data_IF_967486463622
#
_entry.id   IF_967486463622
#
_cell.length_a   1.000
_cell.length_b   1.000
_cell.length_c   1.000
_cell.angle_alpha   90.00
_cell.angle_beta   90.00
_cell.angle_gamma   90.00
#
_symmetry.space_group_name_H-M   'P 1'
#
loop_
_entity.id
_entity.type
_entity.pdbx_description
1 polymer ?
#
# COMPACT_ATOMS: atom_id res chain seq x y z
N UNK A 1 -13.11 23.84 14.73
CA UNK A 1 -12.53 21.62 14.94
C UNK A 1 -11.06 21.90 14.62
N UNK A 2 -10.19 21.52 15.23
CA UNK A 2 -8.76 20.57 14.97
C UNK A 2 -9.01 19.43 14.34
N UNK A 3 -8.04 19.31 12.85
CA UNK A 3 -8.51 18.26 12.67
C UNK A 3 -7.67 16.97 13.08
N UNK A 4 -8.16 15.96 12.83
CA UNK A 4 -8.01 14.06 13.36
C UNK A 4 -6.31 14.29 13.77
N UNK A 5 -5.50 14.78 12.55
CA UNK A 5 -3.80 14.98 12.11
C UNK A 5 -3.25 14.85 13.29
N UNK A 6 -3.21 15.24 14.57
CA UNK A 6 -2.64 15.65 15.32
C UNK A 6 -2.05 14.08 16.19
N UNK A 7 -2.16 13.15 16.17
CA UNK A 7 -1.78 11.69 16.78
C UNK A 7 -0.78 10.82 16.04
N UNK A 8 -0.61 11.67 14.76
CA UNK A 8 0.46 10.77 14.13
C UNK A 8 1.77 11.44 14.62
N UNK A 9 2.94 10.69 14.89
CA UNK A 9 4.24 10.66 15.20
C UNK A 9 5.05 11.94 14.43
N UNK A 10 4.93 12.25 13.43
CA UNK A 10 5.38 13.01 12.34
C UNK A 10 5.01 14.68 12.99
N UNK A 11 3.37 14.87 12.65
CA UNK A 11 3.02 15.66 13.20
C UNK A 11 3.33 16.10 15.14
N UNK A 12 3.43 15.31 15.64
CA UNK A 12 4.33 15.52 16.65
C UNK A 12 5.23 16.41 16.94
N UNK A 13 6.33 16.22 16.10
CA UNK A 13 7.78 16.73 15.93
C UNK A 13 7.26 17.84 15.30
N UNK A 14 6.30 18.28 14.01
CA UNK A 14 6.55 19.57 13.58
C UNK A 14 5.24 20.43 14.62
N UNK A 15 4.63 19.76 14.99
CA UNK A 15 4.08 20.96 16.23
C UNK A 15 5.24 21.42 17.27
N UNK A 16 5.99 20.26 17.72
CA UNK A 16 7.46 21.06 18.40
C UNK A 16 8.17 21.56 17.89
N UNK A 17 8.03 21.45 16.99
CA UNK A 17 9.58 22.55 15.74
C UNK A 17 8.28 24.24 15.85
N UNK A 18 7.08 23.88 15.40
CA UNK A 18 6.29 25.41 15.72
C UNK A 18 6.05 25.99 16.99
N UNK A 19 5.97 25.27 17.59
CA UNK A 19 5.72 25.93 19.25
C UNK A 19 7.32 26.37 19.59
N UNK A 20 8.19 25.55 19.41
CA UNK A 20 9.49 26.21 19.96
C UNK A 20 9.87 27.47 19.20
N UNK A 21 9.67 27.58 17.59
CA UNK A 21 9.82 29.13 16.76
C UNK A 21 8.65 29.74 17.66
N UNK A 22 7.55 29.69 18.54
CA UNK A 22 6.17 30.31 18.60
C UNK A 22 6.28 30.87 19.96
N UNK A 23 7.43 29.99 21.01
CA UNK A 23 7.23 30.13 22.32
C UNK A 23 7.11 31.81 22.54
N UNK A 24 6.72 31.78 23.96
CA UNK A 24 6.16 33.68 24.52
C UNK A 24 7.84 33.94 24.51
N UNK A 25 8.52 33.41 25.94
CA UNK A 25 9.79 33.84 26.30
C UNK A 25 11.10 33.17 25.17
N UNK A 26 11.54 34.27 25.04
CA UNK A 26 12.66 34.76 24.04
C UNK A 26 14.08 33.24 24.28
N UNK A 27 13.96 33.10 25.32
CA UNK A 27 14.77 32.08 25.74
C UNK A 27 14.27 30.39 25.46
N UNK A 28 13.13 30.67 25.21
CA UNK A 28 12.51 29.45 25.04
C UNK A 28 12.57 29.12 23.45
N UNK A 29 12.99 29.94 22.54
CA UNK A 29 12.79 30.11 21.24
C UNK A 29 14.33 29.53 20.87
N UNK A 30 14.14 28.76 19.59
CA UNK A 30 15.45 28.61 18.79
C UNK A 30 16.02 29.73 18.79
N UNK A 31 17.55 29.31 19.24
CA UNK A 31 18.38 30.65 19.24
C UNK A 31 18.81 31.31 18.31
N UNK A 32 18.88 30.29 17.06
CA UNK A 32 20.00 30.96 15.86
C UNK A 32 18.94 30.36 14.72
N UNK A 33 18.99 30.12 14.00
CA UNK A 33 18.44 30.21 12.78
C UNK A 33 19.08 28.36 11.91
N UNK A 34 20.51 27.98 12.47
CA UNK A 34 21.31 27.07 12.54
C UNK A 34 21.01 25.93 13.51
N UNK A 35 20.63 26.12 14.57
CA UNK A 35 19.82 25.52 15.58
C UNK A 35 18.16 24.97 14.79
N UNK A 36 17.55 25.96 14.45
CA UNK A 36 16.40 25.36 14.10
C UNK A 36 16.72 24.52 12.67
N UNK A 37 17.59 24.34 11.69
CA UNK A 37 18.04 23.72 10.56
C UNK A 37 18.49 23.10 11.22
N UNK A 38 19.29 22.30 12.18
CA UNK A 38 20.04 21.14 12.67
C UNK A 38 18.26 20.17 13.26
N UNK A 39 17.86 21.03 13.85
CA UNK A 39 16.67 20.11 14.15
C UNK A 39 15.96 19.39 13.04
N UNK A 40 15.83 20.54 12.20
CA UNK A 40 14.76 20.18 10.76
C UNK A 40 15.29 19.07 10.22
N UNK A 41 16.89 19.12 9.72
CA UNK A 41 17.43 17.88 9.71
C UNK A 41 17.42 16.87 10.29
N UNK A 42 17.37 17.18 11.79
CA UNK A 42 16.85 15.26 12.70
C UNK A 42 15.77 15.05 12.12
N UNK A 43 15.33 15.73 12.07
CA UNK A 43 13.13 15.73 11.89
C UNK A 43 13.38 14.93 10.63
N UNK A 44 14.14 15.10 9.40
CA UNK A 44 14.56 14.72 8.06
C UNK A 44 14.78 13.59 8.23
N UNK A 45 16.17 13.28 8.90
CA UNK A 45 16.82 11.76 8.84
C UNK A 45 15.44 11.15 9.53
N UNK A 46 15.17 11.37 10.36
CA UNK A 46 14.10 10.08 11.03
C UNK A 46 13.09 9.38 10.45
N UNK A 47 12.50 10.77 9.58
CA UNK A 47 11.58 10.63 8.62
C UNK A 47 11.81 9.58 7.25
N UNK A 48 13.15 9.77 7.16
CA UNK A 48 13.89 9.05 5.82
C UNK A 48 14.31 7.11 6.57
N UNK A 49 14.70 7.52 7.93
CA UNK A 49 14.82 5.88 7.98
C UNK A 49 13.13 5.35 8.35
N UNK A 50 12.52 6.05 8.88
CA UNK A 50 11.25 5.44 9.02
C UNK A 50 10.50 4.58 7.56
N UNK A 51 10.96 5.51 6.71
CA UNK A 51 10.75 5.38 5.40
C UNK A 51 11.24 3.88 4.77
N UNK A 52 12.31 4.09 5.27
CA UNK A 52 13.44 2.78 4.98
C UNK A 52 12.82 1.80 5.45
N UNK A 53 12.10 1.73 6.77
CA UNK A 53 11.20 0.28 7.44
C UNK A 53 10.13 0.35 7.18
N UNK A 54 9.37 1.07 5.88
CA UNK A 54 8.05 0.85 5.24
C UNK A 54 8.08 -0.61 4.40
N UNK A 55 7.01 -1.49 4.52
CA UNK A 55 7.51 -2.60 3.84
C UNK A 55 6.39 -2.47 2.52
N UNK A 56 7.51 -3.20 1.56
CA UNK A 56 7.00 -2.92 0.11
C UNK A 56 6.23 -3.94 -0.68
N UNK A 57 4.91 -3.47 -0.97
CA UNK A 57 4.12 -5.00 -1.50
C UNK A 57 4.10 -4.20 -3.49
N UNK A 58 4.69 -5.58 -4.02
CA UNK A 58 4.60 -5.03 -5.55
C UNK A 58 3.23 -5.99 -6.42
N UNK A 59 2.49 -5.03 -6.85
CA UNK A 59 1.43 -5.70 -7.38
C UNK A 59 1.48 -5.90 -8.82
N UNK A 60 1.48 -6.76 -9.31
CA UNK A 60 1.87 -7.07 -11.25
C UNK A 60 0.84 -7.81 -11.67
N UNK A 61 -0.01 -7.49 -12.74
CA UNK A 61 -0.14 -7.99 -13.62
C UNK A 61 0.18 -9.09 -14.63
N UNK A 62 -0.20 -10.28 -14.93
CA UNK A 62 0.25 -11.28 -15.73
C UNK A 62 -0.45 -10.58 -17.10
N UNK A 63 -1.45 -10.13 -17.37
CA UNK A 63 -1.85 -9.57 -18.86
C UNK A 63 -2.52 -8.33 -18.80
N UNK A 64 -2.72 -7.47 -19.35
CA UNK A 64 -3.78 -6.20 -19.84
C UNK A 64 -5.34 -6.73 -18.95
N UNK A 65 -5.99 -6.08 -18.16
CA UNK A 65 -7.06 -5.57 -18.21
C UNK A 65 -7.97 -7.14 -17.03
N UNK A 66 -6.51 -7.48 -15.85
CA UNK A 66 -6.96 -8.55 -15.38
C UNK A 66 -7.23 -7.99 -13.77
N UNK A 67 -6.94 -6.71 -14.09
CA UNK A 67 -7.85 -6.10 -12.70
C UNK A 67 -6.66 -5.87 -11.53
N UNK A 68 -5.17 -5.91 -12.09
CA UNK A 68 -4.55 -5.50 -11.16
C UNK A 68 -4.19 -4.78 -9.99
N UNK A 69 -4.64 -3.14 -10.68
CA UNK A 69 -4.80 -1.74 -10.11
C UNK A 69 -6.12 -1.94 -8.79
N UNK A 70 -7.23 -2.57 -9.66
CA UNK A 70 -8.41 -2.66 -8.95
C UNK A 70 -8.14 -3.85 -7.14
N UNK A 71 -7.54 -5.01 -7.70
CA UNK A 71 -6.92 -6.27 -6.37
C UNK A 71 -5.32 -5.05 -5.64
N UNK A 72 -4.61 -3.86 -6.22
CA UNK A 72 -3.71 -3.56 -5.16
C UNK A 72 -4.68 -2.39 -4.34
N UNK A 73 -5.26 -1.52 -5.08
CA UNK A 73 -6.22 -0.42 -4.78
C UNK A 73 -7.18 -1.05 -2.84
N UNK A 74 -8.21 -2.66 -3.21
CA UNK A 74 -8.20 -3.06 -2.60
C UNK A 74 -7.85 -4.00 -1.23
N UNK A 75 -6.21 -4.22 -2.12
CA UNK A 75 -5.41 -4.50 -0.81
C UNK A 75 -4.97 -3.28 0.45
N UNK A 76 -4.42 -2.17 -0.19
CA UNK A 76 -4.21 -0.93 0.21
C UNK A 76 -5.64 -0.45 1.30
N UNK A 77 -6.97 -0.68 0.71
CA UNK A 77 -7.92 0.55 1.38
C UNK A 77 -7.71 -1.69 2.56
N UNK A 78 -8.26 -2.61 2.60
CA UNK A 78 -8.42 -3.09 3.56
C UNK A 78 -7.53 -3.16 4.42
N UNK A 79 -5.94 -2.80 4.47
CA UNK A 79 -4.65 -2.97 4.90
C UNK A 79 -5.23 -1.68 6.41
N UNK A 80 -5.74 -0.70 5.34
CA UNK A 80 -5.62 0.68 5.98
C UNK A 80 -6.71 0.81 7.51
N UNK A 81 -8.37 0.45 6.59
CA UNK A 81 -9.34 0.31 7.41
C UNK A 81 -9.25 -0.63 8.34
N UNK A 82 -7.91 -1.77 8.62
CA UNK A 82 -7.73 -2.68 9.59
C UNK A 82 -6.68 -2.48 10.57
N UNK A 83 -6.24 -0.98 10.60
CA UNK A 83 -5.34 -0.31 11.41
C UNK A 83 -3.75 -0.22 10.77
N UNK A 84 -3.32 -1.11 9.17
CA UNK A 84 -2.57 -0.47 9.03
C UNK A 84 -2.30 0.61 7.95
N UNK A 85 -2.05 1.39 8.42
CA UNK A 85 -2.00 2.54 7.11
C UNK A 85 -1.04 2.43 5.92
N UNK A 86 -1.76 2.42 4.42
CA UNK A 86 -1.10 2.16 3.70
C UNK A 86 -0.80 3.22 2.82
N UNK A 87 -0.12 2.92 1.85
CA UNK A 87 -0.19 3.82 0.62
C UNK A 87 -0.13 2.91 -0.40
N UNK A 88 -1.53 3.15 -1.71
CA UNK A 88 -1.27 2.76 -2.60
C UNK A 88 -0.43 3.77 -3.60
N UNK A 89 0.27 3.03 -4.69
CA UNK A 89 1.41 3.88 -5.61
C UNK A 89 1.30 3.61 -6.82
N UNK A 90 1.23 4.30 -8.02
CA UNK A 90 1.40 3.86 -9.32
C UNK A 90 2.75 3.66 -9.58
N UNK A 91 3.81 2.55 -9.91
CA UNK A 91 5.04 2.42 -10.07
C UNK A 91 5.20 3.53 -11.75
N UNK A 92 4.64 3.07 -12.31
CA UNK A 92 4.72 3.50 -13.62
C UNK A 92 3.27 4.27 -14.34
N UNK A 93 3.41 5.12 -15.07
CA UNK A 93 1.87 6.04 -15.54
C UNK A 93 1.10 5.37 -16.83
N UNK A 94 0.06 4.81 -15.77
CA UNK A 94 -1.29 3.95 -15.99
C UNK A 94 -1.89 4.89 -16.38
N UNK A 95 -2.44 6.08 -15.73
CA UNK A 95 -3.15 7.40 -15.68
C UNK A 95 -4.66 6.77 -15.00
N UNK A 96 -4.47 5.68 -14.42
CA UNK A 96 -5.53 5.11 -13.81
C UNK A 96 -5.97 6.21 -12.72
N UNK A 97 -5.29 6.28 -11.71
CA UNK A 97 -5.95 7.57 -10.70
C UNK A 97 -5.50 8.64 -10.89
N UNK A 98 -5.15 9.19 -11.98
CA UNK A 98 -5.76 10.39 -12.43
C UNK A 98 -6.92 10.63 -12.80
N UNK A 99 -7.31 9.44 -13.43
CA UNK A 99 -8.55 9.27 -14.43
C UNK A 99 -9.69 9.29 -12.95
N UNK A 100 -9.57 8.21 -12.20
CA UNK A 100 -9.96 7.78 -10.99
C UNK A 100 -10.55 9.46 -10.64
N UNK A 101 -9.85 9.90 -10.09
CA UNK A 101 -9.28 11.45 -9.28
C UNK A 101 -10.42 11.94 -10.11
N UNK A 102 -10.42 12.71 -11.29
CA UNK A 102 -10.87 13.55 -12.33
C UNK A 102 -12.15 12.74 -12.12
N UNK A 103 -12.84 11.65 -12.27
CA UNK A 103 -14.05 10.97 -12.59
C UNK A 103 -14.90 11.46 -10.84
N UNK A 104 -13.73 11.22 -9.67
CA UNK A 104 -14.43 11.97 -8.80
C UNK A 104 -14.34 13.16 -8.06
N UNK A 105 -13.89 13.95 -8.76
CA UNK A 105 -14.25 15.49 -8.93
C UNK A 105 -12.93 15.63 -7.32
N UNK A 106 -12.10 14.82 -7.20
CA UNK A 106 -11.38 14.74 -6.09
C UNK A 106 -9.69 15.30 -6.33
N UNK A 107 -9.35 15.98 -5.57
CA UNK A 107 -8.24 16.95 -5.69
C UNK A 107 -6.82 16.64 -4.72
N UNK A 108 -5.76 16.23 -5.25
CA UNK A 108 -4.69 16.40 -4.51
C UNK A 108 -4.38 16.58 -3.08
N UNK A 109 -3.34 16.02 -2.29
CA UNK A 109 -2.91 17.17 -0.88
C UNK A 109 -1.92 17.61 -1.60
N UNK A 110 -1.24 18.67 -0.53
CA UNK A 110 -0.12 19.16 -0.82
C UNK A 110 1.08 17.91 -1.01
N UNK A 111 1.01 16.87 -0.73
CA UNK A 111 2.00 16.04 -0.98
C UNK A 111 1.86 15.06 -1.94
N UNK A 112 0.78 15.18 -2.76
CA UNK A 112 0.52 14.79 -4.20
C UNK A 112 0.01 13.64 -3.89
N UNK A 113 -1.03 13.44 -2.45
CA UNK A 113 -1.80 12.21 -2.44
C UNK A 113 -3.60 12.36 -2.55
N UNK A 114 -3.74 11.72 -3.66
CA UNK A 114 -5.55 11.65 -3.48
C UNK A 114 -5.90 11.32 -2.14
N UNK A 115 -6.85 11.56 -1.12
CA UNK A 115 -7.61 10.75 0.23
C UNK A 115 -9.07 10.44 -0.70
N UNK A 116 -9.61 8.69 -0.78
CA UNK A 116 -10.33 8.30 -1.22
C UNK A 116 -11.19 7.37 0.28
N UNK A 117 -11.80 7.75 0.63
CA UNK A 117 -11.94 7.23 2.18
C UNK A 117 -11.17 7.55 3.35
N UNK A 118 -10.64 5.95 3.51
CA UNK A 118 -9.63 6.06 4.47
C UNK A 118 -8.36 5.95 3.83
N UNK A 119 -8.49 5.59 2.16
CA UNK A 119 -7.32 5.21 1.41
C UNK A 119 -6.13 6.74 1.19
N UNK A 120 -5.33 6.41 0.92
CA UNK A 120 -4.09 7.53 0.27
C UNK A 120 -3.61 6.36 -0.84
N UNK A 121 -4.46 7.33 -1.78
CA UNK A 121 -3.52 7.13 -3.45
C UNK A 121 -2.28 8.11 -3.82
N UNK A 122 -1.63 7.78 -4.28
CA UNK A 122 -0.60 8.39 -5.32
C UNK A 122 -0.77 8.40 -6.45
N UNK A 123 -0.48 9.23 -7.52
CA UNK A 123 0.05 8.49 -9.05
C UNK A 123 1.12 8.51 -9.51
N UNK A 124 1.34 8.29 -10.52
CA UNK A 124 2.82 8.36 -10.79
C UNK A 124 3.23 9.71 -11.29
N UNK A 125 4.47 10.10 -10.72
CA UNK A 125 4.94 11.66 -11.49
C UNK A 125 5.77 11.64 -12.24
N UNK A 126 5.98 10.93 -12.25
CA UNK A 126 7.45 10.65 -12.91
C UNK A 126 8.62 10.67 -12.29
N UNK A 127 10.25 10.17 -12.59
CA UNK A 127 11.69 9.83 -11.83
C UNK A 127 11.38 11.20 -10.99
N UNK A 128 12.09 12.29 -12.52
CA UNK A 128 12.58 13.67 -12.11
C UNK A 128 11.75 14.54 -10.72
N UNK A 129 10.55 14.11 -10.37
CA UNK A 129 9.53 14.83 -9.69
C UNK A 129 10.01 14.54 -8.03
N UNK A 130 10.85 15.55 -7.25
CA UNK A 130 11.29 15.56 -5.83
C UNK A 130 9.49 15.68 -5.14
N UNK A 131 8.87 14.21 -4.30
CA UNK A 131 7.76 14.58 -3.85
C UNK A 131 8.03 14.34 -2.54
N UNK A 132 7.20 15.25 -1.38
CA UNK A 132 7.47 15.51 0.12
C UNK A 132 8.18 13.98 0.32
N UNK A 133 8.77 13.34 1.33
CA UNK A 133 8.90 12.80 2.03
C UNK A 133 7.29 12.05 3.17
N UNK A 134 6.80 11.16 2.57
CA UNK A 134 5.47 10.43 3.63
C UNK A 134 6.02 9.00 4.09
N UNK A 135 5.90 9.07 5.33
CA UNK A 135 5.63 7.56 5.77
C UNK A 135 4.40 6.75 5.99
N UNK A 136 4.18 5.78 5.09
CA UNK A 136 3.71 4.63 5.14
C UNK A 136 3.82 3.49 6.02
N UNK A 137 3.73 2.60 6.62
CA UNK A 137 4.14 1.65 7.33
C UNK A 137 3.92 0.14 6.23
N UNK A 138 2.95 0.42 5.42
CA UNK A 138 3.51 -0.40 3.92
C UNK A 138 2.86 0.65 2.64
N UNK A 139 3.60 -0.10 1.27
CA UNK A 139 3.49 0.65 0.01
C UNK A 139 3.45 -0.14 -0.64
N UNK A 140 1.93 -0.04 -1.37
CA UNK A 140 1.67 -1.00 -2.38
C UNK A 140 2.12 -0.61 -3.66
N UNK A 141 2.81 -0.84 -4.17
CA UNK A 141 3.43 -0.39 -5.80
C UNK A 141 2.41 -1.20 -6.55
N UNK A 142 1.53 -0.34 -7.62
CA UNK A 142 0.94 -1.11 -8.55
C UNK A 142 1.70 -0.88 -10.09
N UNK A 143 2.15 -1.81 -10.78
CA UNK A 143 3.41 -1.97 -11.29
C UNK A 143 2.54 -1.99 -13.01
N UNK A 144 1.23 -2.48 -12.50
CA UNK A 144 0.24 -2.49 -13.99
C UNK A 144 0.51 -3.95 -14.52
N UNK A 145 0.80 -4.31 -15.84
CA UNK A 145 1.35 -5.49 -16.83
C UNK A 145 2.94 -5.21 -16.55
N UNK A 146 3.18 -6.68 -16.16
CA UNK A 146 4.42 -7.10 -16.41
C UNK A 146 5.09 -6.93 -17.65
N UNK A 147 6.25 -6.38 -17.73
CA UNK A 147 7.10 -6.47 -19.02
C UNK A 147 8.35 -6.67 -18.83
N UNK A 148 9.05 -7.64 -19.29
CA UNK A 148 10.56 -8.07 -19.35
C UNK A 148 11.71 -7.36 -19.09
N UNK A 149 11.84 -6.08 -20.00
CA UNK A 149 11.72 -4.90 -20.52
C UNK A 149 12.16 -4.11 -18.88
N UNK A 150 11.16 -4.07 -18.39
CA UNK A 150 10.82 -2.63 -17.03
C UNK A 150 11.90 -3.10 -15.57
N UNK A 151 12.44 -2.02 -15.03
CA UNK A 151 12.85 -2.57 -13.60
C UNK A 151 11.87 -2.44 -12.33
N UNK A 152 11.55 -3.42 -12.33
CA UNK A 152 10.70 -4.09 -11.20
C UNK A 152 11.56 -3.19 -10.03
N UNK A 153 10.55 -2.48 -9.35
CA UNK A 153 10.43 -2.08 -8.04
C UNK A 153 11.23 -2.83 -6.92
N UNK A 154 12.24 -2.87 -5.64
CA UNK A 154 12.21 -4.00 -4.80
C UNK A 154 10.75 -3.99 -4.46
N UNK A 155 10.86 -5.29 -2.95
CA UNK A 155 9.89 -5.67 -2.91
C UNK A 155 9.67 -6.68 -1.73
N UNK A 156 9.86 -6.33 -0.68
CA UNK A 156 9.26 -7.55 0.52
C UNK A 156 8.57 -8.77 -0.10
N UNK A 157 7.63 -8.77 -1.11
CA UNK A 157 6.88 -9.50 -1.75
C UNK A 157 5.80 -9.20 -3.04
N UNK A 158 5.62 -9.80 -3.56
CA UNK A 158 5.22 -9.80 -5.08
C UNK A 158 4.42 -10.47 -5.33
N UNK A 159 3.11 -9.55 -5.78
CA UNK A 159 1.34 -10.19 -5.75
C UNK A 159 1.53 -10.62 -7.30
N UNK A 160 1.09 -11.68 -8.20
CA UNK A 160 1.05 -11.69 -9.72
C UNK A 160 -0.46 -11.46 -9.69
N UNK A 161 -0.73 -11.22 -10.19
CA UNK A 161 -2.50 -11.13 -10.48
C UNK A 161 -2.58 -11.79 -11.96
N UNK A 162 -3.54 -12.69 -11.69
CA UNK A 162 -3.46 -13.85 -12.84
C UNK A 162 -5.11 -14.26 -13.52
N UNK A 163 -5.28 -14.29 -14.23
CA UNK A 163 -6.71 -15.03 -14.48
C UNK A 163 -6.82 -16.28 -14.90
N UNK A 164 -7.85 -16.91 -14.59
CA UNK A 164 -8.34 -18.77 -14.34
C UNK A 164 -8.22 -19.19 -15.58
N UNK A 165 -8.70 -18.43 -16.59
CA UNK A 165 -8.77 -19.49 -17.81
C UNK A 165 -8.03 -19.53 -18.76
N UNK A 166 -7.61 -20.97 -19.51
CA UNK A 166 -6.93 -21.72 -20.07
C UNK A 166 -5.99 -21.22 -20.34
N UNK A 167 -6.29 -20.35 -21.42
CA UNK A 167 -5.30 -19.29 -22.30
C UNK A 167 -5.00 -18.03 -21.63
N UNK A 168 -4.91 -17.80 -20.17
CA UNK A 168 -4.10 -16.99 -19.37
C UNK A 168 -3.23 -17.65 -18.75
N UNK A 169 -3.18 -19.16 -18.93
CA UNK A 169 -2.09 -19.84 -17.68
C UNK A 169 -0.96 -19.18 -18.24
N UNK A 170 -0.52 -19.56 -20.11
CA UNK A 170 0.79 -19.14 -20.22
C UNK A 170 1.37 -18.01 -19.54
N UNK A 171 0.47 -16.67 -19.87
CA UNK A 171 1.29 -15.31 -19.44
C UNK A 171 1.60 -15.29 -18.00
N UNK A 172 0.33 -16.21 -17.39
CA UNK A 172 0.82 -16.30 -15.87
C UNK A 172 2.07 -16.99 -15.61
N UNK A 173 2.53 -18.37 -16.30
CA UNK A 173 3.80 -18.44 -15.94
C UNK A 173 4.83 -17.95 -16.51
N UNK A 174 4.89 -17.03 -17.57
CA UNK A 174 5.64 -16.47 -18.16
C UNK A 174 5.90 -15.13 -16.83
N UNK A 175 4.89 -14.11 -16.47
CA UNK A 175 4.85 -13.39 -15.66
C UNK A 175 5.68 -14.09 -14.06
N UNK A 176 5.55 -15.32 -14.11
CA UNK A 176 5.82 -15.95 -12.59
C UNK A 176 7.34 -16.03 -12.76
N UNK A 177 8.13 -16.34 -13.86
CA UNK A 177 9.14 -16.98 -14.02
C UNK A 177 10.22 -15.31 -13.09
N UNK A 178 9.58 -14.20 -14.30
CA UNK A 178 9.95 -12.65 -14.08
C UNK A 178 10.03 -12.75 -12.86
N UNK A 179 9.09 -12.46 -12.16
CA UNK A 179 8.63 -12.06 -10.95
C UNK A 179 9.47 -13.13 -9.84
N UNK A 180 9.60 -14.64 -10.25
CA UNK A 180 10.36 -15.77 -8.97
C UNK A 180 12.09 -15.09 -8.75
N UNK A 181 12.68 -14.25 -9.97
CA UNK A 181 13.72 -14.26 -9.88
C UNK A 181 14.35 -12.99 -9.43
N UNK A 182 13.41 -11.84 -8.57
CA UNK A 182 13.30 -10.87 -8.31
C UNK A 182 12.84 -11.33 -6.34
N UNK A 183 12.29 -12.16 -5.78
CA UNK A 183 12.09 -12.68 -4.72
C UNK A 183 10.64 -13.35 -4.42
N UNK A 184 10.14 -13.70 -3.17
CA UNK A 184 8.94 -14.21 -2.57
C UNK A 184 8.14 -13.59 -3.90
N UNK A 185 6.87 -14.82 -4.66
CA UNK A 185 6.08 -14.68 -5.34
C UNK A 185 4.69 -14.90 -4.85
N UNK A 186 3.63 -14.66 -5.23
CA UNK A 186 2.44 -15.22 -4.42
C UNK A 186 1.13 -14.84 -5.79
N UNK A 187 0.60 -15.92 -6.08
CA UNK A 187 -0.81 -15.55 -7.14
C UNK A 187 -2.00 -15.14 -6.49
N UNK A 188 -2.68 -14.67 -7.21
CA UNK A 188 -3.65 -14.06 -7.19
C UNK A 188 -4.73 -13.81 -8.21
N UNK A 189 -5.53 -15.09 -8.46
CA UNK A 189 -6.30 -15.35 -9.17
C UNK A 189 -7.72 -14.55 -8.75
N UNK A 190 -7.77 -13.32 -9.98
CA UNK A 190 -9.03 -12.34 -9.63
C UNK A 190 -10.15 -12.99 -10.70
N UNK A 191 -11.39 -12.71 -10.00
CA UNK A 191 -12.73 -12.45 -10.25
C UNK A 191 -12.81 -14.80 -10.20
N UNK A 192 -12.26 -15.01 -9.37
CA UNK A 192 -12.42 -16.51 -8.38
C UNK A 192 -12.89 -16.51 -7.50
N UNK A 193 -13.77 -17.55 -7.44
CA UNK A 193 -14.11 -18.15 -6.06
C UNK A 193 -13.20 -19.26 -5.37
N UNK A 194 -13.21 -18.98 -4.17
CA UNK A 194 -12.32 -19.93 -3.07
C UNK A 194 -12.60 -21.52 -3.77
N UNK A 195 -13.79 -21.96 -3.95
CA UNK A 195 -13.99 -23.32 -4.98
C UNK A 195 -13.63 -23.82 -5.97
N UNK A 196 -13.02 -22.59 -6.53
CA UNK A 196 -12.58 -22.82 -8.25
C UNK A 196 -11.34 -24.13 -8.09
N UNK A 197 -11.42 -25.26 -8.94
CA UNK A 197 -10.60 -26.25 -9.50
C UNK A 197 -9.80 -25.30 -10.77
N UNK A 198 -8.44 -25.53 -10.23
CA UNK A 198 -7.49 -24.48 -11.09
C UNK A 198 -6.39 -26.09 -11.37
N UNK A 199 -6.02 -26.32 -12.66
CA UNK A 199 -5.17 -26.90 -12.54
C UNK A 199 -4.07 -26.19 -13.19
N UNK A 200 -3.20 -26.25 -12.17
CA UNK A 200 -1.95 -25.41 -12.04
C UNK A 200 -0.53 -26.19 -12.74
N UNK A 201 -0.10 -25.79 -13.78
CA UNK A 201 1.00 -26.34 -13.99
C UNK A 201 2.17 -26.33 -12.98
N UNK A 202 2.91 -27.74 -13.37
CA UNK A 202 3.72 -28.28 -12.14
C UNK A 202 4.81 -27.03 -12.25
N UNK A 203 5.18 -25.80 -12.79
CA UNK A 203 6.22 -24.81 -12.84
C UNK A 203 5.93 -24.24 -11.95
N UNK A 204 4.53 -23.89 -11.61
CA UNK A 204 3.81 -23.19 -10.63
C UNK A 204 3.14 -23.65 -9.41
N UNK A 205 3.67 -25.02 -9.26
CA UNK A 205 3.39 -26.10 -7.68
C UNK A 205 3.65 -25.10 -6.82
N UNK A 206 5.29 -24.64 -6.29
CA UNK A 206 6.24 -24.30 -5.18
C UNK A 206 5.12 -23.07 -5.18
N UNK A 207 4.50 -22.07 -5.53
CA UNK A 207 3.92 -20.57 -5.22
C UNK A 207 2.86 -21.00 -4.84
N UNK A 208 3.00 -19.91 -3.93
CA UNK A 208 0.96 -19.82 -3.22
C UNK A 208 0.71 -19.23 -3.63
N UNK A 209 -1.05 -19.48 -3.55
CA UNK A 209 -2.01 -18.70 -4.35
C UNK A 209 -3.18 -18.51 -3.31
N UNK A 210 -3.68 -17.77 -4.15
CA UNK A 210 -5.53 -16.97 -3.37
C UNK A 210 -6.01 -16.76 -4.65
N UNK A 211 -7.40 -16.78 -4.54
CA UNK A 211 -8.55 -16.63 -4.79
C UNK A 211 -9.18 -15.32 -4.45
N UNK A 212 -9.14 -14.12 -5.65
CA UNK A 212 -9.92 -13.23 -5.14
C UNK A 212 -11.63 -13.16 -5.95
N UNK A 213 -12.17 -13.11 -4.96
CA UNK A 213 -13.51 -12.85 -5.59
C UNK A 213 -13.98 -11.59 -6.26
N UNK A 214 -15.00 -11.13 -7.26
CA UNK A 214 -15.43 -10.22 -7.78
C UNK A 214 -16.37 -9.38 -6.88
N UNK A 215 -15.76 -7.98 -7.04
CA UNK A 215 -16.04 -7.28 -6.34
C UNK A 215 -16.35 -5.76 -6.87
N UNK A 216 -17.22 -5.40 -6.86
CA UNK A 216 -17.54 -4.12 -7.85
C UNK A 216 -16.86 -3.11 -7.20
N UNK A 217 -16.74 -2.39 -5.94
CA UNK A 217 -15.61 -1.08 -5.62
C UNK A 217 -14.82 -1.59 -4.80
N UNK A 218 -13.20 -1.38 -4.75
CA UNK A 218 -12.31 -1.74 -4.02
C UNK A 218 -12.13 -0.72 -2.44
N UNK A 219 -13.09 0.32 -2.53
CA UNK A 219 -13.31 1.15 -1.61
C UNK A 219 -14.28 0.81 -0.83
N UNK A 220 -14.72 -0.37 -1.00
CA UNK A 220 -15.87 -1.13 -0.09
C UNK A 220 -15.43 -1.80 0.76
N UNK A 221 -16.07 -2.01 1.54
CA UNK A 221 -15.87 -3.51 2.96
C UNK A 221 -16.65 -4.73 1.81
N UNK A 222 -15.78 -5.55 1.33
CA UNK A 222 -16.56 -7.05 0.80
C UNK A 222 -15.79 -7.91 1.71
N UNK A 223 -16.34 -9.08 2.46
CA UNK A 223 -15.88 -10.13 3.20
C UNK A 223 -15.42 -11.03 2.87
N UNK A 224 -15.52 -11.81 1.69
CA UNK A 224 -14.79 -12.46 0.93
C UNK A 224 -13.98 -12.13 0.15
N UNK A 225 -13.61 -10.64 -0.27
CA UNK A 225 -12.21 -10.23 -0.85
C UNK A 225 -11.10 -10.07 0.29
N UNK A 226 -12.13 -9.28 1.73
CA UNK A 226 -11.27 -9.53 3.09
C UNK A 226 -10.61 -10.33 3.53
N UNK A 227 -11.20 -11.75 3.52
CA UNK A 227 -10.30 -12.81 3.97
C UNK A 227 -9.54 -13.51 2.80
N UNK A 228 -9.29 -13.12 1.60
CA UNK A 228 -8.49 -13.35 0.73
C UNK A 228 -7.58 -12.41 0.66
N UNK A 229 -7.26 -11.19 1.35
CA UNK A 229 -6.44 -9.95 1.39
C UNK A 229 -5.63 -10.21 2.88
N UNK A 230 -6.23 -10.65 3.74
CA UNK A 230 -5.73 -11.25 5.08
C UNK A 230 -5.30 -12.11 4.82
N UNK A 231 -5.91 -13.34 4.34
CA UNK A 231 -5.09 -14.84 3.82
C UNK A 231 -3.75 -14.35 3.30
N UNK A 232 -3.55 -13.84 1.91
CA UNK A 232 -2.34 -13.07 1.33
C UNK A 232 -1.32 -12.53 2.20
N UNK A 233 -2.01 -11.27 2.78
CA UNK A 233 -0.97 -10.30 3.79
C UNK A 233 -0.20 -11.51 4.65
N UNK A 234 -0.78 -12.53 5.72
CA UNK A 234 -0.54 -13.13 6.71
C UNK A 234 1.23 -14.26 6.05
N UNK A 235 0.27 -14.80 4.89
CA UNK A 235 1.42 -15.61 3.64
C UNK A 235 2.77 -14.84 3.45
N UNK A 236 2.39 -13.67 2.56
CA UNK A 236 3.68 -12.65 1.91
C UNK A 236 4.39 -11.64 3.03
N UNK A 237 3.75 -11.97 4.50
CA UNK A 237 4.43 -11.32 5.71
C UNK A 237 5.09 -12.33 6.54
N UNK A 238 4.44 -13.51 6.58
CA UNK A 238 5.10 -14.94 7.52
C UNK A 238 4.22 -14.43 8.82
N UNK A 239 3.66 -13.16 8.69
CA UNK A 239 2.83 -12.84 10.32
C UNK A 239 1.69 -13.51 11.08
N UNK A 240 1.34 -14.23 11.37
CA UNK A 240 0.38 -14.60 12.41
C UNK A 240 -0.65 -13.93 13.43
N UNK A 241 0.18 -13.08 13.39
CA UNK A 241 -0.61 -11.69 14.75
C UNK A 241 -1.44 -11.04 14.26
N UNK A 242 -1.98 -11.37 12.87
CA UNK A 242 -3.18 -10.19 12.73
C UNK A 242 -4.38 -10.87 13.09
N UNK A 243 -4.46 -12.19 13.93
CA UNK A 243 -5.75 -12.74 14.44
C UNK A 243 -6.14 -12.04 15.93
N UNK A 244 -4.88 -11.61 16.65
CA UNK A 244 -4.77 -11.70 18.41
C UNK A 244 -4.84 -9.66 18.41
N UNK A 245 -4.77 -9.03 17.56
CA UNK A 245 -5.15 -7.70 17.70
C UNK A 245 -6.88 -7.46 17.47
N UNK A 246 -7.39 -7.92 16.89
CA UNK A 246 -8.75 -7.88 16.62
C UNK A 246 -9.69 -8.33 17.87
N UNK A 247 -9.42 -9.31 18.39
CA UNK A 247 -9.70 -9.96 19.70
C UNK A 247 -9.60 -9.29 21.16
N UNK A 248 -8.47 -8.63 21.03
CA UNK A 248 -8.52 -7.68 22.05
C UNK A 248 -9.18 -6.54 21.73
N UNK A 249 -9.23 -5.76 20.83
CA UNK A 249 -10.59 -4.39 20.03
C UNK A 249 -11.83 -4.56 20.55
N UNK A 250 -12.13 -5.66 20.27
CA UNK A 250 -13.24 -6.26 20.20
C UNK A 250 -13.62 -6.67 21.70
N UNK A 251 -13.09 -7.04 22.26
CA UNK A 251 -13.28 -7.29 24.13
C UNK A 251 -13.37 -5.99 24.77
N UNK A 252 -12.36 -4.95 24.74
CA UNK A 252 -12.67 -3.43 25.09
C UNK A 252 -13.55 -2.76 25.01
N UNK A 253 -14.21 -3.02 23.57
CA UNK A 253 -15.63 -2.56 23.41
C UNK A 253 -16.92 -3.14 23.76
N UNK A 254 -16.67 -4.07 23.97
CA UNK A 254 -17.81 -4.88 24.75
C UNK A 254 -18.00 -4.56 26.71
N UNK A 255 -16.81 -4.24 27.62
CA UNK A 255 -16.63 -4.11 28.42
C UNK A 255 -16.60 -2.35 28.78
N UNK A 256 -17.26 -1.73 27.40
CA UNK A 256 -17.67 0.05 27.57
C UNK A 256 -19.50 0.39 27.12
N UNK A 257 -19.78 -0.76 27.10
CA UNK A 257 -21.71 -0.23 27.11
C UNK A 257 -22.09 -1.09 28.52
#
# INVERSE_FOLDING_TARGET
>A
SVPEYRNEPEYRMFDRIIRGCMEKEKEARYQSADELQETLQELQNQLKEQAAESRIVVFAGAAAGIGTTHAALGMSHFLTRNGCPALYQEAYDTSAVRTLAKNMGIKTDRTGVYRIGCGSIRPYYGEAVKLPYLYFPVIIKDVGVIRPEEKLPEADFYVLVCGGKWWEIDRTVNAAKILKSRGNVILLFNHMEKKARLKLPKVLSDIHYFFLPFFSNPFREDKAANTCYRDLWNDGTGETRWKRKKLSQRLRRSDAE
#
